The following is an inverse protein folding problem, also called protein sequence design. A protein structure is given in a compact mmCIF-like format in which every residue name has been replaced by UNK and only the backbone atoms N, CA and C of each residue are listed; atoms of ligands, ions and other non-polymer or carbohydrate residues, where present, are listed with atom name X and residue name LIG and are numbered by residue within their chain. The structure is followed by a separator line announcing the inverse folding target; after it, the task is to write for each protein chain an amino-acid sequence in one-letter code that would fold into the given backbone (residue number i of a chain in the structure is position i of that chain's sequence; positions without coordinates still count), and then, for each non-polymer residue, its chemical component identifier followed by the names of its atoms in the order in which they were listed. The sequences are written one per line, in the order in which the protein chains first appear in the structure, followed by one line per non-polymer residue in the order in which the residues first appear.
data_IF_394418571371
#
_entry.id   IF_394418571371
#
_cell.length_a   1.000
_cell.length_b   1.000
_cell.length_c   1.000
_cell.angle_alpha   90.00
_cell.angle_beta   90.00
_cell.angle_gamma   90.00
#
_symmetry.space_group_name_H-M   'P 1'
#
loop_
_entity.id
_entity.type
_entity.pdbx_description
1 polymer ?
#
# COMPACT_ATOMS: atom_id res chain seq x y z
N UNK A 1 4.71 11.94 5.18
CA UNK A 1 3.60 11.12 5.25
C UNK A 1 2.68 10.98 6.91
N UNK A 2 1.89 10.81 6.70
CA UNK A 2 1.80 10.44 8.14
C UNK A 2 0.52 8.76 7.91
N UNK A 3 1.60 8.25 9.04
CA UNK A 3 0.57 6.42 9.23
C UNK A 3 0.29 6.59 10.78
N UNK A 4 -1.18 6.19 10.13
CA UNK A 4 -1.85 5.84 11.31
C UNK A 4 -2.20 4.26 11.73
N UNK A 5 -1.50 3.77 12.97
CA UNK A 5 -1.55 2.32 13.22
C UNK A 5 -1.97 1.77 14.33
N UNK A 6 -3.33 1.28 14.16
CA UNK A 6 -4.40 1.02 15.07
C UNK A 6 -4.32 -0.22 15.57
N UNK A 7 -3.80 -0.14 17.03
CA UNK A 7 -3.84 -1.88 17.61
C UNK A 7 -4.43 -1.98 18.61
N UNK A 8 -4.43 -3.66 18.74
CA UNK A 8 -5.66 -3.88 20.30
C UNK A 8 -3.97 -4.59 20.85
N UNK A 9 -4.75 -4.38 22.46
CA UNK A 9 -3.72 -5.13 23.57
C UNK A 9 -3.78 -6.68 23.29
N UNK A 10 -2.74 -6.67 23.84
CA UNK A 10 -2.18 -8.46 23.54
C UNK A 10 -3.08 -8.86 22.18
N UNK A 11 -2.56 -8.22 20.90
CA UNK A 11 -2.67 -8.42 19.48
C UNK A 11 -1.18 -9.20 18.99
N UNK A 12 -1.09 -10.47 19.01
CA UNK A 12 0.08 -11.04 18.46
C UNK A 12 0.41 -9.65 16.85
N UNK A 13 -0.37 -10.11 16.16
CA UNK A 13 -0.32 -9.35 14.97
C UNK A 13 -0.07 -7.83 14.67
N UNK A 14 -0.76 -7.31 15.66
CA UNK A 14 0.01 -5.67 16.04
C UNK A 14 1.22 -5.80 16.43
N UNK A 15 2.21 -6.68 17.40
CA UNK A 15 3.25 -6.51 18.14
C UNK A 15 4.11 -6.89 16.46
N UNK A 16 3.66 -7.73 15.84
CA UNK A 16 4.50 -8.27 14.88
C UNK A 16 4.75 -7.08 13.80
N UNK A 17 3.65 -6.26 13.96
CA UNK A 17 3.77 -5.09 12.63
C UNK A 17 4.60 -4.11 13.06
N UNK A 18 3.92 -3.76 14.55
CA UNK A 18 5.13 -3.29 15.68
C UNK A 18 6.66 -3.25 14.98
N UNK A 19 6.63 -4.25 14.80
CA UNK A 19 8.50 -4.62 15.10
C UNK A 19 8.63 -4.51 13.63
N UNK A 20 7.94 -4.91 12.71
CA UNK A 20 8.17 -4.44 11.21
C UNK A 20 8.84 -2.83 10.84
N UNK A 21 7.63 -2.31 11.19
CA UNK A 21 7.63 -0.80 11.03
C UNK A 21 8.66 -0.33 12.11
N UNK A 22 9.19 -0.82 12.90
CA UNK A 22 10.61 -0.03 13.81
C UNK A 22 11.92 -0.80 13.10
N UNK A 23 11.57 -1.88 12.24
CA UNK A 23 12.85 -2.32 11.85
C UNK A 23 12.87 -1.56 10.24
N UNK A 24 11.81 -1.42 9.91
CA UNK A 24 12.01 -0.82 8.18
C UNK A 24 11.91 1.12 8.46
N UNK A 25 12.01 1.30 9.89
CA UNK A 25 12.54 2.87 10.10
C UNK A 25 11.26 3.69 10.09
N UNK A 26 10.00 2.68 9.52
CA UNK A 26 8.87 3.93 9.25
C UNK A 26 8.41 4.26 10.22
N UNK A 27 8.21 6.18 10.35
CA UNK A 27 7.96 6.32 11.09
C UNK A 27 5.82 6.52 11.19
N UNK A 28 5.50 5.89 12.77
CA UNK A 28 3.96 5.93 12.79
C UNK A 28 3.13 6.67 14.05
N UNK A 29 2.05 6.76 13.84
CA UNK A 29 1.45 7.33 15.26
C UNK A 29 0.57 6.45 15.77
N UNK A 30 0.64 5.46 16.61
CA UNK A 30 0.03 4.15 17.04
C UNK A 30 -1.38 4.87 17.91
N UNK A 31 -2.42 4.43 18.04
CA UNK A 31 -4.13 4.68 17.67
C UNK A 31 -4.47 3.23 18.62
N UNK A 32 -5.78 3.50 19.43
CA UNK A 32 -6.30 1.79 19.94
C UNK A 32 -7.08 1.61 19.01
N UNK A 33 -7.68 0.79 18.70
CA UNK A 33 -8.61 0.15 18.03
C UNK A 33 -10.08 -0.02 18.74
N UNK A 34 -9.99 -0.03 20.12
CA UNK A 34 -10.66 -1.02 20.79
C UNK A 34 -11.99 -0.32 20.75
N UNK A 35 -12.11 0.83 20.66
CA UNK A 35 -13.58 1.56 19.97
C UNK A 35 -13.86 1.22 18.58
N UNK A 36 -13.44 0.54 17.66
CA UNK A 36 -13.75 0.42 16.33
C UNK A 36 -14.85 -0.70 16.65
N UNK A 37 -15.52 -0.25 14.56
CA UNK A 37 -16.50 -1.39 14.43
C UNK A 37 -16.63 -1.74 13.32
N UNK A 38 -16.07 -2.72 12.70
CA UNK A 38 -15.57 -4.13 13.51
C UNK A 38 -14.66 -4.12 14.47
N UNK A 39 -14.39 -4.58 15.41
CA UNK A 39 -13.08 -5.26 16.79
C UNK A 39 -12.29 -5.49 15.44
N UNK A 40 -11.48 -4.86 14.56
CA UNK A 40 -10.13 -5.39 13.97
C UNK A 40 -8.82 -4.57 13.64
N UNK A 41 -7.62 -5.68 14.08
CA UNK A 41 -6.34 -5.20 14.34
C UNK A 41 -4.97 -6.27 13.78
N UNK A 42 -4.32 -5.92 13.27
CA UNK A 42 -3.62 -4.19 13.49
C UNK A 42 -4.61 -3.68 11.42
N UNK A 43 -4.70 -2.69 12.02
CA UNK A 43 -5.21 -1.53 10.51
C UNK A 43 -4.16 -0.63 10.71
N UNK A 44 -3.57 -0.83 9.41
CA UNK A 44 -2.42 0.39 8.55
C UNK A 44 -3.30 1.44 8.07
N UNK A 45 -2.47 2.45 7.78
CA UNK A 45 -4.09 3.75 7.45
C UNK A 45 -2.76 4.65 7.02
N UNK A 46 -2.94 5.82 6.06
CA UNK A 46 -2.41 6.49 5.50
C UNK A 46 -3.17 7.53 4.30
N UNK A 47 -2.49 8.24 3.96
CA UNK A 47 -2.81 9.36 3.01
C UNK A 47 -1.90 9.45 2.03
N UNK A 48 -2.23 8.99 0.80
CA UNK A 48 -1.04 8.81 -0.35
C UNK A 48 -2.04 9.73 -1.69
N UNK A 49 -1.50 11.24 -1.92
CA UNK A 49 -1.81 11.88 -3.24
C UNK A 49 -3.63 11.87 -2.94
N UNK A 50 -3.95 12.43 -1.68
CA UNK A 50 -5.40 12.67 -1.52
C UNK A 50 -6.65 10.92 -1.10
N UNK A 51 -6.02 10.02 -1.64
CA UNK A 51 -6.31 8.38 -1.50
C UNK A 51 -5.86 7.78 -0.32
N UNK A 52 -6.96 6.78 0.92
CA UNK A 52 -6.37 6.56 1.50
C UNK A 52 -5.81 5.04 1.26
N UNK A 53 -4.69 4.61 1.88
CA UNK A 53 -4.51 3.59 1.39
C UNK A 53 -4.34 2.93 3.09
N UNK A 54 -5.43 1.79 2.80
CA UNK A 54 -5.07 1.16 4.01
C UNK A 54 -5.69 -0.63 4.00
N UNK A 55 -5.18 -0.85 5.29
CA UNK A 55 -5.12 -2.92 5.06
C UNK A 55 -5.03 -2.88 6.60
N UNK A 56 -6.16 -4.09 6.72
CA UNK A 56 -6.00 -5.18 7.76
C UNK A 56 -5.19 -6.17 8.02
N UNK A 57 -4.63 -6.60 9.47
CA UNK A 57 -4.53 -7.44 9.78
C UNK A 57 -2.31 -7.30 8.99
N UNK A 58 -1.16 -8.20 9.81
CA UNK A 58 -0.23 -8.31 9.65
C UNK A 58 0.28 -8.29 8.17
N UNK A 59 0.68 -7.68 7.73
CA UNK A 59 0.77 -7.82 5.62
C UNK A 59 2.31 -7.49 5.38
N UNK A 60 3.72 -8.15 5.67
CA UNK A 60 4.84 -8.28 5.54
C UNK A 60 4.73 -7.49 3.84
N UNK A 61 4.36 -7.86 3.09
CA UNK A 61 4.77 -7.65 1.85
C UNK A 61 4.16 -6.15 1.81
N UNK A 62 3.11 -5.75 2.49
CA UNK A 62 2.53 -4.18 2.08
C UNK A 62 3.27 -3.44 3.15
N UNK A 63 3.98 -3.66 4.26
CA UNK A 63 5.45 -3.05 5.25
C UNK A 63 6.45 -2.81 3.97
N UNK A 64 6.68 -3.49 2.89
CA UNK A 64 7.85 -3.35 2.48
C UNK A 64 7.43 -2.48 1.09
N UNK A 65 6.38 -2.43 0.40
CA UNK A 65 5.86 -1.37 -0.50
C UNK A 65 5.74 -0.26 0.23
N UNK A 66 5.23 0.49 1.51
CA UNK A 66 5.15 1.00 1.83
C UNK A 66 6.86 2.14 2.35
N UNK A 67 7.52 1.16 3.37
CA UNK A 67 8.63 1.12 3.36
C UNK A 67 9.48 2.09 1.93
N UNK A 68 9.18 1.24 0.79
CA UNK A 68 10.33 1.99 -0.92
C UNK A 68 9.25 3.30 -1.30
N UNK A 69 7.61 3.28 -0.24
CA UNK A 69 7.07 4.41 -0.76
C UNK A 69 7.38 5.75 -0.11
N UNK A 70 7.69 5.38 0.97
CA UNK A 70 8.31 6.53 1.92
C UNK A 70 9.75 6.91 1.51
N UNK A 71 10.22 5.98 1.11
CA UNK A 71 11.85 6.10 0.92
C UNK A 71 11.61 7.37 -0.55
N UNK A 72 10.96 6.79 -1.99
CA UNK A 72 10.79 7.61 -2.83
C UNK A 72 10.38 8.57 -3.40
N UNK A 73 8.56 8.11 -2.61
CA UNK A 73 7.73 9.28 -2.98
C UNK A 73 6.75 8.34 -3.88
N UNK A 74 5.87 9.32 -3.45
CA UNK A 74 4.59 8.71 -4.55
C UNK A 74 4.98 9.17 -5.84
N UNK A 75 4.42 7.98 -7.57
CA UNK A 75 4.42 8.53 -8.49
C UNK A 75 3.85 9.54 -9.08
N UNK A 76 4.24 11.05 -9.26
CA UNK A 76 3.41 12.08 -10.02
C UNK A 76 2.49 11.12 -11.45
N UNK A 77 1.15 12.07 -12.07
CA UNK A 77 0.61 12.00 -12.71
C UNK A 77 1.66 11.80 -14.15
N UNK A 78 1.48 10.68 -14.73
CA UNK A 78 2.21 9.97 -15.92
C UNK A 78 3.65 9.91 -15.64
N UNK A 79 3.75 9.45 -14.27
CA UNK A 79 5.15 9.44 -13.74
C UNK A 79 5.86 7.84 -14.45
N UNK A 80 5.09 6.86 -14.97
CA UNK A 80 5.42 5.91 -15.39
C UNK A 80 6.13 5.36 -17.01
N UNK A 81 5.98 6.85 -17.51
CA UNK A 81 6.95 6.82 -18.81
C UNK A 81 8.01 6.05 -18.83
N UNK A 82 8.95 6.40 -17.93
CA UNK A 82 10.09 6.10 -18.04
C UNK A 82 10.72 4.30 -17.00
N UNK A 83 10.51 3.45 -17.85
CA UNK A 83 10.79 2.06 -17.41
C UNK A 83 11.75 1.96 -16.24
N UNK A 84 12.76 1.66 -16.19
CA UNK A 84 13.80 1.56 -15.44
C UNK A 84 13.21 2.05 -13.93
N UNK A 85 12.50 3.60 -13.87
CA UNK A 85 12.20 4.25 -12.81
C UNK A 85 10.66 4.00 -12.15
N UNK A 86 9.77 3.24 -13.64
CA UNK A 86 8.71 2.99 -13.25
C UNK A 86 8.81 1.46 -12.37
N UNK A 87 9.69 0.54 -12.71
CA UNK A 87 9.55 -0.97 -12.73
C UNK A 87 9.76 -1.01 -10.64
N UNK A 88 10.49 -0.45 -10.07
CA UNK A 88 10.67 -0.19 -8.90
C UNK A 88 9.46 0.41 -8.15
N UNK A 89 9.21 1.60 -8.87
CA UNK A 89 7.95 2.48 -8.48
C UNK A 89 6.73 1.72 -7.49
N UNK A 90 6.41 2.86 -6.24
CA UNK A 90 5.16 2.01 -5.77
C UNK A 90 4.08 3.20 -5.92
N UNK A 91 2.85 2.05 -6.26
CA UNK A 91 1.99 2.40 -6.69
C UNK A 91 0.61 1.92 -5.98
N UNK A 92 -0.07 3.37 -5.60
CA UNK A 92 -1.56 3.22 -4.96
C UNK A 92 -2.24 2.50 -5.56
N UNK A 93 -3.60 1.30 -5.55
CA UNK A 93 -4.38 1.33 -5.88
C UNK A 93 -5.29 2.36 -7.51
N UNK A 94 -4.84 3.45 -6.37
CA UNK A 94 -6.56 4.42 -7.17
C UNK A 94 -5.26 4.38 -8.65
N UNK A 95 -4.10 4.48 -8.18
CA UNK A 95 -2.90 4.92 -9.17
C UNK A 95 -3.26 3.55 -10.58
N UNK A 96 -2.81 2.72 -9.74
CA UNK A 96 -3.31 1.10 -11.05
C UNK A 96 -4.35 1.49 -11.76
N UNK A 97 -5.52 1.49 -11.14
CA UNK A 97 -6.84 2.00 -11.95
C UNK A 97 -6.98 2.81 -12.63
N UNK A 98 -6.43 4.44 -12.74
CA UNK A 98 -6.01 5.27 -13.45
C UNK A 98 -5.02 4.66 -14.51
N UNK A 99 -4.31 3.82 -14.45
CA UNK A 99 -3.12 3.42 -15.64
C UNK A 99 -3.87 2.96 -16.47
N UNK A 100 -4.58 1.48 -15.88
CA UNK A 100 -5.16 0.42 -16.58
C UNK A 100 -6.40 0.99 -17.62
N UNK A 101 -7.02 2.15 -17.10
CA UNK A 101 -8.22 2.80 -17.92
C UNK A 101 -7.68 3.38 -19.35
N UNK A 102 -6.78 4.12 -18.90
CA UNK A 102 -5.96 4.65 -19.38
C UNK A 102 -5.70 3.64 -21.31
N UNK A 103 -5.29 2.54 -20.54
CA UNK A 103 -5.12 1.09 -21.64
C UNK A 103 -6.57 0.73 -22.44
N UNK A 104 -7.82 1.87 -21.63
CA UNK A 104 -8.90 0.98 -21.94
C UNK A 104 -8.80 -0.60 -21.36
N UNK A 105 -8.32 -0.84 -20.77
CA UNK A 105 -8.39 -2.19 -19.89
C UNK A 105 -9.62 -2.29 -18.07
N UNK A 106 -9.47 -3.41 -18.12
CA UNK A 106 -10.55 -3.87 -16.54
C UNK A 106 -9.21 -3.67 -15.76
N UNK A 107 -9.44 -2.92 -14.39
CA UNK A 107 -9.05 -2.97 -13.63
C UNK A 107 -9.46 -4.12 -12.65
N UNK A 108 -10.77 -4.57 -12.67
CA UNK A 108 -11.02 -5.65 -11.99
C UNK A 108 -10.62 -6.99 -12.24
N UNK A 109 -10.26 -7.16 -13.58
CA UNK A 109 -9.67 -8.08 -14.03
C UNK A 109 -8.33 -8.54 -13.59
N UNK A 110 -6.88 -7.24 -13.80
CA UNK A 110 -5.98 -7.08 -12.96
C UNK A 110 -5.85 -7.18 -11.17
N UNK A 111 -6.89 -6.97 -10.46
CA UNK A 111 -7.08 -7.33 -9.31
C UNK A 111 -7.69 -8.64 -9.38
N UNK A 112 -8.23 -9.03 -9.65
CA UNK A 112 -8.81 -11.06 -9.49
C UNK A 112 -7.37 -11.60 -9.81
N UNK A 113 -6.42 -11.25 -10.79
CA UNK A 113 -5.25 -11.68 -10.70
C UNK A 113 -4.06 -11.34 -9.72
N UNK A 114 -3.57 -10.66 -9.49
CA UNK A 114 -2.91 -9.94 -8.16
C UNK A 114 -3.43 -9.47 -6.84
N UNK A 115 -4.45 -9.91 -6.63
CA UNK A 115 -5.27 -9.58 -5.24
C UNK A 115 -5.69 -8.17 -5.41
N UNK A 116 -6.41 -7.85 -4.23
CA UNK A 116 -7.07 -6.31 -3.96
C UNK A 116 -6.35 -5.50 -3.10
N UNK A 117 -5.00 -5.14 -3.41
CA UNK A 117 -3.90 -4.77 -2.39
C UNK A 117 -4.28 -3.17 -2.95
N UNK A 118 -3.70 -2.70 -1.26
CA UNK A 118 -4.04 -0.65 -1.69
C UNK A 118 -2.95 -0.51 -1.92
N UNK A 119 -1.68 -1.32 -2.38
CA UNK A 119 -0.47 -0.83 -2.97
C UNK A 119 0.88 -2.16 -3.90
N UNK A 120 1.01 -1.55 -4.87
CA UNK A 120 1.27 -2.42 -5.94
C UNK A 120 2.82 -1.98 -6.20
N UNK A 121 3.67 -3.01 -6.77
CA UNK A 121 4.80 -2.81 -7.48
C UNK A 121 4.30 -2.28 -8.77
N UNK A 122 5.31 -1.31 -9.67
CA UNK A 122 5.25 -0.86 -10.98
C UNK A 122 5.47 -1.84 -11.69
N UNK A 123 6.38 -2.70 -11.49
CA UNK A 123 6.73 -4.29 -12.46
C UNK A 123 5.77 -4.91 -12.53
N UNK A 124 4.88 -5.30 -11.71
CA UNK A 124 3.50 -6.17 -11.61
C UNK A 124 2.47 -5.39 -12.73
N UNK A 125 2.14 -3.87 -12.40
CA UNK A 125 1.27 -3.36 -13.29
C UNK A 125 1.96 -3.85 -15.19
N UNK A 126 3.24 -3.38 -14.99
CA UNK A 126 3.52 -3.28 -16.22
C UNK A 126 3.75 -4.83 -17.09
N UNK A 127 4.07 -5.49 -16.14
CA UNK A 127 4.32 -6.98 -17.09
C UNK A 127 2.92 -7.57 -17.17
N UNK A 128 1.77 -6.83 -16.33
CA UNK A 128 0.31 -7.50 -16.88
C UNK A 128 -0.22 -6.68 -18.02
N UNK A 129 0.07 -5.38 -18.65
CA UNK A 129 0.17 -4.75 -19.38
C UNK A 129 1.07 -4.58 -20.61
N UNK A 130 1.69 -5.82 -20.60
CA UNK A 130 2.51 -6.24 -21.68
C UNK A 130 3.84 -6.14 -22.40
N UNK A 131 4.44 -4.70 -21.08
CA UNK A 131 5.90 -4.46 -21.57
C UNK A 131 6.79 -4.64 -20.93
#
# INVERSE_FOLDING_TARGET
MLISFYTLPNCEASELTRVAFLRAGIPFTERSAVDQSPLEAPVVSTIVDRHIVAWRGHRADMIDLLADLISDGPVPAHGLREREAAEEAVLTRFQVMQEIRAHQLSAEDFFADHGNHPLYRGRDVLNWLGY
#
